data_IF_684892326492
#
_entry.id   IF_684892326492
#
_cell.length_a   1.000
_cell.length_b   1.000
_cell.length_c   1.000
_cell.angle_alpha   90.00
_cell.angle_beta   90.00
_cell.angle_gamma   90.00
#
_symmetry.space_group_name_H-M   'P 1'
#
loop_
_entity.id
_entity.type
_entity.pdbx_description
1 polymer ?
#
# COMPACT_ATOMS: atom_id res chain seq x y z
N UNK A 1 23.10 -21.01 31.35
CA UNK A 1 23.21 -22.04 30.72
C UNK A 1 23.19 -22.05 28.89
N UNK A 2 24.01 -22.13 28.16
CA UNK A 2 23.55 -22.35 26.36
C UNK A 2 22.99 -23.11 26.32
N UNK A 3 22.00 -23.14 25.58
CA UNK A 3 21.02 -24.42 24.50
C UNK A 3 22.05 -24.91 23.86
N UNK A 4 22.07 -26.21 23.65
CA UNK A 4 22.61 -27.02 22.82
C UNK A 4 21.92 -26.56 20.82
N UNK A 5 22.54 -26.52 20.35
CA UNK A 5 22.62 -26.73 18.99
C UNK A 5 21.10 -27.32 18.44
N UNK A 6 21.20 -28.54 18.76
CA UNK A 6 19.86 -29.23 18.59
C UNK A 6 18.85 -28.68 19.36
N UNK A 7 18.55 -28.23 20.52
CA UNK A 7 17.69 -27.51 21.39
C UNK A 7 17.55 -26.32 20.20
N UNK A 8 17.86 -25.46 20.28
CA UNK A 8 17.68 -24.20 19.08
C UNK A 8 17.31 -24.64 18.19
N UNK A 9 17.84 -25.91 17.41
CA UNK A 9 16.78 -26.42 16.06
C UNK A 9 15.38 -26.65 16.41
N UNK A 10 15.43 -27.38 17.45
CA UNK A 10 14.24 -27.95 17.64
C UNK A 10 12.83 -27.02 18.17
N UNK A 11 13.42 -25.97 18.66
CA UNK A 11 12.95 -24.65 19.04
C UNK A 11 12.03 -23.70 17.73
N UNK A 12 13.41 -23.85 16.64
CA UNK A 12 13.17 -23.35 15.49
C UNK A 12 12.20 -24.02 14.72
N UNK A 13 11.96 -25.31 14.49
CA UNK A 13 11.11 -26.42 13.80
C UNK A 13 9.59 -26.02 14.33
N UNK A 14 9.52 -26.02 16.04
CA UNK A 14 8.47 -25.40 17.03
C UNK A 14 7.96 -24.19 16.16
N UNK A 15 8.34 -23.18 15.80
CA UNK A 15 8.16 -21.87 15.65
C UNK A 15 7.71 -22.08 14.15
N UNK A 16 8.16 -22.68 13.30
CA UNK A 16 7.79 -22.98 11.79
C UNK A 16 6.56 -23.43 11.99
N UNK A 17 6.27 -24.49 12.76
CA UNK A 17 5.12 -25.12 12.55
C UNK A 17 3.77 -24.28 13.58
N UNK A 18 3.96 -23.72 14.52
CA UNK A 18 2.74 -22.80 14.74
C UNK A 18 2.76 -21.74 13.59
N UNK A 19 3.68 -21.35 12.60
CA UNK A 19 3.70 -19.87 11.81
C UNK A 19 2.52 -20.90 10.39
N UNK A 20 3.11 -21.95 10.27
CA UNK A 20 1.98 -23.20 9.14
C UNK A 20 0.64 -22.97 10.23
N UNK A 21 0.25 -23.43 10.92
CA UNK A 21 -0.70 -23.20 11.50
C UNK A 21 -1.86 -22.09 11.36
N UNK A 22 -0.90 -21.02 12.01
CA UNK A 22 -1.66 -19.75 11.72
C UNK A 22 -1.52 -18.59 10.72
N UNK A 23 -0.72 -19.83 9.74
CA UNK A 23 -1.07 -19.42 8.35
C UNK A 23 -2.53 -19.84 7.77
N UNK A 24 -2.29 -21.41 7.85
CA UNK A 24 -4.29 -21.68 7.63
C UNK A 24 -5.13 -21.07 8.36
N UNK A 25 -5.61 -20.66 9.24
CA UNK A 25 -6.17 -19.83 9.94
C UNK A 25 -6.69 -18.49 9.32
N UNK A 26 -5.33 -17.77 9.51
CA UNK A 26 -5.15 -16.55 8.41
C UNK A 26 -5.91 -16.33 7.23
N UNK A 27 -5.88 -17.21 6.10
CA UNK A 27 -6.27 -17.85 4.86
C UNK A 27 -7.59 -18.07 4.92
N UNK A 28 -8.40 -19.00 5.63
CA UNK A 28 -9.59 -19.04 5.96
C UNK A 28 -10.52 -17.64 6.48
N UNK A 29 -9.75 -17.29 7.65
CA UNK A 29 -10.24 -15.98 7.91
C UNK A 29 -10.31 -15.09 6.92
N UNK A 30 -9.23 -15.04 5.84
CA UNK A 30 -9.09 -13.86 4.62
C UNK A 30 -10.37 -14.38 4.13
N UNK A 31 -10.75 -15.47 3.47
CA UNK A 31 -11.84 -15.96 2.97
C UNK A 31 -12.93 -15.42 3.28
N UNK A 32 -13.32 -15.96 4.59
CA UNK A 32 -14.39 -15.26 4.98
C UNK A 32 -14.73 -13.56 5.20
N UNK A 33 -13.81 -13.00 5.58
CA UNK A 33 -13.77 -11.30 5.41
C UNK A 33 -14.24 -10.92 3.87
N UNK A 34 -12.82 -11.86 2.62
CA UNK A 34 -13.54 -11.26 1.33
C UNK A 34 -14.78 -11.72 0.84
N UNK A 35 -15.63 -12.71 1.64
CA UNK A 35 -17.02 -12.65 1.13
C UNK A 35 -17.74 -11.55 1.49
N UNK A 36 -17.91 -11.33 2.63
CA UNK A 36 -18.35 -10.35 3.54
C UNK A 36 -18.26 -9.06 2.96
N UNK A 37 -17.04 -8.67 2.13
CA UNK A 37 -16.47 -7.27 2.17
C UNK A 37 -17.14 -7.49 0.96
N UNK A 38 -17.23 -8.45 -0.11
CA UNK A 38 -17.76 -8.65 -1.75
C UNK A 38 -19.13 -7.86 -1.64
N UNK A 39 -19.77 -8.88 -0.35
CA UNK A 39 -20.91 -8.35 -0.43
C UNK A 39 -21.40 -6.87 -0.11
N UNK A 40 -20.60 -6.24 0.98
CA UNK A 40 -20.96 -5.11 1.33
C UNK A 40 -20.35 -3.92 0.38
N UNK A 41 -19.52 -4.33 -0.31
CA UNK A 41 -18.97 -3.32 -1.47
C UNK A 41 -19.98 -3.35 -2.35
N UNK A 42 -20.36 -4.61 -2.84
CA UNK A 42 -21.77 -4.46 -3.99
C UNK A 42 -22.43 -3.17 -3.57
N UNK A 43 -23.50 -3.61 -1.91
CA UNK A 43 -23.93 -2.64 -1.84
C UNK A 43 -23.74 -1.39 -1.49
N UNK A 44 -22.67 -1.16 -1.57
CA UNK A 44 -22.10 0.67 -1.40
C UNK A 44 -21.94 1.01 -2.81
N UNK A 45 -21.36 0.28 -3.48
CA UNK A 45 -21.20 0.72 -4.94
C UNK A 45 -22.65 0.98 -5.19
N UNK A 46 -23.86 0.04 -5.27
CA UNK A 46 -25.12 0.41 -6.13
C UNK A 46 -25.16 1.65 -4.92
N UNK A 47 -25.37 1.73 -3.64
CA UNK A 47 -26.07 2.62 -2.89
C UNK A 47 -25.21 4.06 -3.60
N UNK A 48 -24.41 4.36 -3.38
CA UNK A 48 -22.87 5.49 -3.94
C UNK A 48 -23.41 6.02 -5.32
N UNK A 49 -23.30 4.70 -6.18
CA UNK A 49 -23.90 5.21 -7.64
C UNK A 49 -25.60 5.84 -7.76
N UNK A 50 -26.38 5.35 -7.09
CA UNK A 50 -27.70 5.58 -7.02
C UNK A 50 -27.44 7.50 -6.35
N UNK A 51 -26.87 7.66 -4.93
CA UNK A 51 -26.58 9.37 -5.01
C UNK A 51 -26.32 10.14 -6.16
N UNK A 52 -25.25 9.41 -6.65
CA UNK A 52 -24.56 10.37 -8.13
C UNK A 52 -25.67 10.57 -8.54
N UNK A 53 -26.34 9.90 -9.02
CA UNK A 53 -27.53 9.80 -10.07
C UNK A 53 -28.47 10.89 -9.51
N UNK A 54 -28.84 10.70 -8.05
CA UNK A 54 -29.84 11.44 -7.55
C UNK A 54 -29.58 12.66 -6.72
N UNK A 55 -28.79 12.85 -6.25
CA UNK A 55 -28.49 14.03 -5.52
C UNK A 55 -27.14 15.11 -5.95
N UNK A 56 -26.52 14.46 -6.42
CA UNK A 56 -25.61 15.23 -7.24
C UNK A 56 -25.70 15.73 -8.56
N UNK A 57 -26.00 14.56 -9.58
CA UNK A 57 -26.39 14.89 -10.88
C UNK A 57 -27.83 14.59 -11.36
N UNK A 58 -29.04 15.15 -10.85
CA UNK A 58 -30.34 14.38 -11.02
C UNK A 58 -30.46 15.04 -12.44
N UNK A 59 -30.34 16.46 -12.63
CA UNK A 59 -30.38 16.83 -13.96
C UNK A 59 -30.05 15.73 -15.34
N UNK A 60 -28.48 15.34 -15.16
CA UNK A 60 -28.22 14.74 -16.07
C UNK A 60 -28.63 13.62 -15.91
N UNK A 61 -28.65 12.60 -15.37
CA UNK A 61 -29.47 11.40 -14.96
C UNK A 61 -30.81 11.57 -15.65
N UNK A 62 -31.71 12.54 -15.57
CA UNK A 62 -32.95 13.10 -15.77
C UNK A 62 -33.00 12.98 -17.62
N UNK A 63 -32.20 13.65 -18.04
CA UNK A 63 -32.05 14.37 -19.40
C UNK A 63 -31.34 13.04 -19.92
N UNK A 64 -30.89 11.38 -19.44
CA UNK A 64 -30.79 9.97 -20.16
C UNK A 64 -32.16 9.49 -20.95
N UNK A 65 -31.77 8.82 -21.81
CA UNK A 65 -33.36 7.89 -22.25
C UNK A 65 -33.50 6.99 -21.47
N UNK A 66 -35.11 6.33 -21.46
CA UNK A 66 -34.66 4.82 -20.99
C UNK A 66 -33.94 3.90 -20.87
N UNK A 67 -33.71 3.74 -22.32
CA UNK A 67 -32.86 2.75 -22.75
C UNK A 67 -31.27 2.88 -21.99
N UNK A 68 -30.99 4.63 -22.01
CA UNK A 68 -29.57 4.76 -21.53
C UNK A 68 -29.42 4.74 -19.88
N UNK A 69 -30.84 4.79 -19.28
CA UNK A 69 -30.60 4.53 -17.66
C UNK A 69 -31.03 3.18 -17.73
N UNK A 70 -31.21 2.07 -18.13
CA UNK A 70 -31.34 0.69 -17.92
C UNK A 70 -30.16 0.12 -18.29
N UNK A 71 -29.41 0.54 -19.30
CA UNK A 71 -28.18 0.20 -19.81
C UNK A 71 -27.04 0.52 -18.51
N UNK A 72 -26.67 1.49 -18.13
CA UNK A 72 -26.07 2.22 -17.25
C UNK A 72 -26.47 1.40 -15.40
N UNK A 73 -27.73 1.43 -15.36
CA UNK A 73 -27.98 -0.11 -13.85
C UNK A 73 -27.68 -0.96 -14.30
N UNK A 74 -27.66 -1.65 -15.13
CA UNK A 74 -27.54 -3.24 -15.43
C UNK A 74 -25.50 -3.13 -15.70
N UNK A 75 -24.74 -2.08 -16.20
CA UNK A 75 -23.49 -2.15 -16.12
C UNK A 75 -22.78 -1.77 -14.57
N UNK A 76 -22.98 -1.17 -13.50
CA UNK A 76 -23.47 -0.72 -12.67
C UNK A 76 -23.67 -2.28 -11.70
N UNK A 77 -24.42 -2.79 -12.02
CA UNK A 77 -24.69 -4.09 -11.34
C UNK A 77 -23.75 -5.24 -11.69
N UNK A 78 -23.48 -5.50 -12.75
CA UNK A 78 -21.95 -6.02 -12.84
C UNK A 78 -20.97 -5.56 -12.72
N UNK A 79 -20.91 -4.97 -12.58
CA UNK A 79 -19.68 -4.38 -11.96
C UNK A 79 -19.63 -4.61 -10.65
N UNK A 80 -20.92 -4.83 -9.64
CA UNK A 80 -20.56 -5.00 -8.35
C UNK A 80 -20.63 -6.42 -8.44
N UNK A 81 -21.08 -6.75 -9.19
CA UNK A 81 -21.08 -8.63 -9.10
C UNK A 81 -19.49 -9.34 -9.40
N UNK A 82 -18.67 -8.26 -10.61
CA UNK A 82 -17.61 -8.75 -10.98
C UNK A 82 -16.66 -8.55 -9.76
N UNK A 83 -16.55 -7.80 -8.76
CA UNK A 83 -16.03 -7.95 -7.19
C UNK A 83 -15.88 -8.91 -6.88
N UNK A 84 -16.40 -9.78 -6.32
CA UNK A 84 -15.84 -10.92 -5.84
C UNK A 84 -14.93 -11.81 -6.40
N UNK A 85 -14.97 -12.60 -7.81
CA UNK A 85 -14.08 -13.36 -8.50
C UNK A 85 -12.69 -12.71 -8.38
N UNK A 86 -12.31 -10.96 -8.10
CA UNK A 86 -11.46 -9.71 -8.39
C UNK A 86 -10.77 -10.25 -6.90
N UNK A 87 -11.70 -10.49 -6.01
CA UNK A 87 -10.92 -10.49 -4.87
C UNK A 87 -10.31 -11.96 -4.31
N UNK A 88 -11.28 -12.34 -4.22
CA UNK A 88 -10.88 -14.11 -3.87
C UNK A 88 -9.66 -14.33 -4.86
N UNK A 89 -9.00 -13.96 -6.01
CA UNK A 89 -7.98 -14.29 -7.02
C UNK A 89 -6.93 -13.99 -6.43
N UNK A 90 -7.09 -12.61 -5.06
CA UNK A 90 -5.98 -12.53 -4.60
C UNK A 90 -5.47 -13.55 -3.38
N UNK A 91 -6.43 -14.37 -3.08
CA UNK A 91 -5.72 -15.28 -1.76
C UNK A 91 -5.58 -16.29 -2.48
N UNK A 92 -5.55 -16.73 -4.02
CA UNK A 92 -5.30 -18.04 -4.67
C UNK A 92 -3.92 -17.83 -5.41
N UNK A 93 -3.20 -16.67 -5.38
CA UNK A 93 -1.99 -16.51 -5.64
C UNK A 93 -1.09 -16.25 -5.13
N UNK A 94 -0.17 -17.19 -5.39
CA UNK A 94 1.01 -18.29 -4.82
C UNK A 94 2.57 -17.75 -5.02
N UNK A 95 3.09 -16.15 -5.28
CA UNK A 95 3.69 -15.22 -5.46
C UNK A 95 3.79 -13.93 -4.93
N UNK A 96 5.26 -14.07 -4.69
CA UNK A 96 5.10 -12.46 -3.42
C UNK A 96 5.53 -11.63 -5.19
N UNK A 97 4.64 -10.75 -4.88
CA UNK A 97 5.02 -9.20 -5.81
C UNK A 97 6.06 -8.68 -5.12
N UNK A 98 7.53 -8.07 -6.61
CA UNK A 98 7.46 -7.10 -5.53
C UNK A 98 7.08 -6.08 -4.95
N UNK A 99 7.31 -5.85 -3.55
CA UNK A 99 6.55 -4.24 -3.07
C UNK A 99 7.15 -3.48 -3.71
N UNK A 100 6.17 -2.71 -4.14
CA UNK A 100 6.14 -1.19 -4.52
C UNK A 100 7.76 -0.39 -4.08
N UNK A 101 8.61 -0.26 -5.04
CA UNK A 101 9.51 0.74 -4.21
C UNK A 101 8.99 1.87 -3.62
N UNK A 102 9.10 1.91 -2.35
CA UNK A 102 9.12 2.84 -1.49
C UNK A 102 10.81 3.50 -1.62
N UNK A 103 10.89 4.15 -2.31
CA UNK A 103 11.68 5.35 -2.34
C UNK A 103 12.37 5.51 -1.08
N UNK A 104 13.04 4.96 -0.28
CA UNK A 104 13.47 5.13 1.31
C UNK A 104 14.74 6.59 0.98
N UNK A 105 13.81 7.57 0.85
CA UNK A 105 14.27 8.98 0.99
C UNK A 105 15.83 8.81 0.78
N UNK A 106 16.21 8.04 2.16
CA UNK A 106 17.69 7.54 2.62
C UNK A 106 18.71 6.88 1.49
N UNK A 107 18.14 5.98 0.53
CA UNK A 107 18.35 5.65 -0.57
C UNK A 107 19.10 6.58 -1.72
N UNK A 108 18.09 7.51 -1.82
CA UNK A 108 18.26 8.28 -3.07
C UNK A 108 19.24 9.87 -2.62
N UNK A 109 19.09 9.81 -1.17
CA UNK A 109 20.20 11.06 -0.57
C UNK A 109 21.58 10.01 -0.76
N UNK A 110 21.85 8.64 -0.68
CA UNK A 110 22.89 7.69 -0.04
C UNK A 110 23.67 8.04 -1.67
N UNK A 111 22.57 7.97 -2.78
CA UNK A 111 22.98 7.58 -4.32
C UNK A 111 23.13 9.55 -4.42
N UNK A 112 22.73 10.56 -4.30
CA UNK A 112 23.07 11.62 -4.55
C UNK A 112 24.33 12.29 -3.45
N UNK A 113 24.84 11.89 -2.60
CA UNK A 113 26.22 12.43 -1.71
C UNK A 113 26.98 12.50 -2.70
N UNK A 114 27.59 13.77 -2.86
CA UNK A 114 29.09 13.72 -3.57
C UNK A 114 29.76 12.48 -2.96
N UNK A 115 30.76 11.58 -3.74
CA UNK A 115 31.62 11.04 -3.61
C UNK A 115 32.74 11.95 -3.49
N UNK A 116 33.17 11.90 -2.35
CA UNK A 116 34.12 12.75 -2.13
C UNK A 116 35.41 11.78 -2.66
N UNK A 117 36.58 12.12 -3.36
CA UNK A 117 37.43 11.05 -3.85
C UNK A 117 38.27 11.53 -2.68
N UNK A 118 38.48 10.57 -1.80
CA UNK A 118 39.94 10.68 -1.15
C UNK A 118 40.47 10.34 -2.07
N UNK A 119 41.39 11.57 -2.53
CA UNK A 119 42.61 11.61 -3.26
C UNK A 119 43.74 11.14 -2.14
N UNK A 120 44.47 10.21 -1.77
CA UNK A 120 45.64 10.17 -0.88
C UNK A 120 46.54 11.33 -1.95
N UNK A 121 47.38 11.75 -0.99
CA UNK A 121 48.20 12.28 -0.94
C UNK A 121 48.88 12.56 0.34
N UNK A 122 49.75 12.22 0.96
CA UNK A 122 50.24 12.52 2.38
C UNK A 122 51.21 13.76 2.06
N UNK A 123 51.29 14.86 3.13
CA UNK A 123 52.17 15.83 3.78
C UNK A 123 51.86 15.86 4.83
N UNK A 124 52.67 16.27 5.97
CA UNK A 124 52.55 16.45 7.41
C UNK A 124 52.75 17.68 7.55
N UNK A 125 51.78 18.14 8.63
CA UNK A 125 51.96 19.53 9.35
C UNK A 125 51.03 19.06 10.52
N UNK A 126 51.44 19.15 11.66
CA UNK A 126 51.27 19.15 12.84
C UNK A 126 50.21 20.71 13.56
N UNK A 127 49.08 19.84 14.24
CA UNK A 127 48.89 20.63 15.52
C UNK A 127 47.68 19.96 16.43
N UNK A 128 48.00 20.48 17.33
CA UNK A 128 46.96 19.38 18.11
C UNK A 128 45.43 20.05 18.82
N UNK A 129 44.36 19.27 18.70
CA UNK A 129 43.60 19.47 20.02
C UNK A 129 42.18 18.29 19.93
N UNK A 130 42.43 17.34 20.99
CA UNK A 130 41.07 16.48 20.73
C UNK A 130 39.82 17.12 20.77
N UNK A 131 38.90 16.66 20.28
CA UNK A 131 37.32 16.34 21.17
C UNK A 131 36.63 14.89 20.60
N UNK A 132 36.73 13.75 21.19
CA UNK A 132 35.69 12.95 20.33
C UNK A 132 34.36 12.76 20.75
N UNK A 133 33.34 13.44 20.08
CA UNK A 133 32.20 13.23 20.55
C UNK A 133 31.43 11.94 20.00
N UNK A 134 31.87 10.98 20.92
CA UNK A 134 31.06 9.59 20.93
C UNK A 134 29.37 9.87 20.74
N UNK A 135 29.18 9.48 19.82
CA UNK A 135 27.11 9.60 19.42
C UNK A 135 27.16 8.57 20.29
N UNK A 136 26.74 8.51 21.54
CA UNK A 136 25.83 8.02 22.64
C UNK A 136 24.70 7.35 21.43
N UNK A 137 25.18 6.08 21.65
CA UNK A 137 23.57 5.21 20.88
C UNK A 137 22.66 4.33 21.74
N UNK A 138 22.79 4.66 22.63
CA UNK A 138 21.71 4.96 23.59
C UNK A 138 20.50 5.66 23.82
N UNK A 139 21.01 7.04 23.43
CA UNK A 139 19.87 8.20 23.13
C UNK A 139 18.85 7.71 21.83
N UNK A 140 19.43 6.81 21.22
CA UNK A 140 19.18 6.57 19.63
C UNK A 140 17.86 5.59 19.75
N UNK A 141 18.48 4.69 20.68
CA UNK A 141 17.25 3.37 20.69
C UNK A 141 16.23 3.76 21.70
N UNK A 142 16.52 5.37 22.82
CA UNK A 142 15.21 5.65 23.51
C UNK A 142 14.69 6.71 22.34
N UNK A 143 15.30 7.22 21.83
CA UNK A 143 13.72 7.72 20.36
C UNK A 143 13.28 6.81 19.93
N UNK A 144 13.80 5.47 19.00
CA UNK A 144 13.13 4.90 18.45
C UNK A 144 12.29 4.23 19.55
N UNK A 145 12.33 3.53 20.36
CA UNK A 145 11.48 3.12 21.50
C UNK A 145 9.94 4.12 21.78
N UNK A 146 10.15 5.35 22.07
CA UNK A 146 9.06 6.70 21.97
C UNK A 146 8.33 6.87 20.72
N UNK A 147 8.46 5.94 19.51
CA UNK A 147 8.05 6.39 18.48
C UNK A 147 7.08 5.46 18.42
N UNK A 148 5.45 5.53 18.82
CA UNK A 148 4.60 5.25 18.46
C UNK A 148 4.22 5.45 16.88
N UNK A 149 4.76 3.69 16.49
CA UNK A 149 4.66 3.56 15.21
C UNK A 149 2.84 3.33 14.98
N UNK A 150 2.45 4.32 14.82
CA UNK A 150 0.98 5.00 13.83
C UNK A 150 1.06 5.87 13.20
N UNK A 151 0.66 5.98 11.58
CA UNK A 151 0.78 6.41 11.40
C UNK A 151 1.98 6.96 10.53
N UNK A 152 2.58 6.77 9.80
CA UNK A 152 3.27 6.95 8.38
C UNK A 152 2.55 6.85 7.16
N UNK A 153 2.12 7.40 6.67
CA UNK A 153 1.09 7.59 5.42
C UNK A 153 1.47 7.48 4.33
N UNK A 154 2.07 6.30 3.30
CA UNK A 154 2.21 6.21 2.22
C UNK A 154 2.17 6.97 0.93
N UNK A 155 3.14 7.57 0.60
CA UNK A 155 2.84 8.47 -0.47
C UNK A 155 3.85 7.80 -1.63
N UNK A 156 2.72 7.43 -2.87
CA UNK A 156 2.86 7.19 -3.61
C UNK A 156 3.60 8.11 -4.83
N UNK A 157 4.46 8.11 -5.52
CA UNK A 157 5.11 8.85 -6.90
C UNK A 157 4.96 7.80 -7.64
N UNK A 158 4.17 8.31 -8.64
CA UNK A 158 4.01 7.47 -10.08
C UNK A 158 5.59 8.09 -10.62
N UNK A 159 6.18 7.48 -11.10
CA UNK A 159 7.20 8.18 -12.27
C UNK A 159 6.39 8.05 -13.63
N UNK A 160 5.69 8.49 -14.10
CA UNK A 160 5.28 8.19 -15.59
C UNK A 160 6.25 8.68 -16.68
N UNK A 161 6.52 7.31 -17.15
CA UNK A 161 7.06 7.19 -18.55
C UNK A 161 6.11 7.44 -19.61
N UNK A 162 6.77 9.26 -20.26
CA UNK A 162 5.98 9.86 -21.32
C UNK A 162 7.25 10.72 -21.51
N UNK A 163 8.05 10.78 -22.73
CA UNK A 163 9.06 11.45 -23.07
C UNK A 163 9.03 11.27 -24.93
N UNK A 164 8.36 11.55 -25.46
CA UNK A 164 8.26 11.17 -27.56
C UNK A 164 9.46 12.22 -27.58
N UNK A 165 10.52 11.61 -28.14
CA UNK A 165 11.31 11.97 -29.26
C UNK A 165 12.39 12.62 -29.37
N UNK A 166 13.65 11.74 -30.10
CA UNK A 166 15.03 12.37 -31.07
C UNK A 166 15.99 12.68 -30.07
N UNK A 167 16.95 11.73 -30.34
CA UNK A 167 17.94 11.96 -30.47
C UNK A 167 19.16 10.97 -30.11
N UNK A 168 19.64 10.16 -31.38
CA UNK A 168 20.38 8.46 -31.17
C UNK A 168 21.81 9.32 -30.60
N UNK A 169 21.80 8.72 -28.96
CA UNK A 169 23.00 8.44 -28.37
C UNK A 169 22.84 6.79 -27.66
N UNK A 170 23.98 6.39 -28.21
CA UNK A 170 24.49 5.05 -27.53
C UNK A 170 24.30 5.03 -25.78
N UNK A 171 23.64 4.76 -24.99
CA UNK A 171 24.37 4.48 -23.61
C UNK A 171 23.30 3.18 -23.19
N UNK A 172 24.48 2.34 -23.33
CA UNK A 172 24.71 1.01 -22.41
C UNK A 172 23.67 0.50 -21.32
N UNK A 173 22.64 -0.27 -21.63
CA UNK A 173 21.61 -1.11 -21.09
C UNK A 173 21.76 -1.08 -19.70
N UNK A 174 21.90 -0.63 -18.83
CA UNK A 174 21.71 -1.01 -17.32
C UNK A 174 20.66 -1.35 -17.01
N UNK A 175 20.13 -2.84 -17.14
CA UNK A 175 18.96 -3.39 -17.02
C UNK A 175 19.07 -3.64 -15.36
N UNK A 176 18.46 -3.07 -14.92
CA UNK A 176 18.29 -3.41 -12.82
C UNK A 176 17.42 -4.58 -13.13
N UNK A 177 18.24 -5.29 -12.21
CA UNK A 177 17.71 -6.88 -11.90
C UNK A 177 16.28 -7.00 -11.60
N UNK A 178 14.91 -6.98 -12.11
CA UNK A 178 14.02 -7.98 -11.71
C UNK A 178 13.82 -8.28 -10.60
N UNK A 179 13.52 -7.94 -8.78
CA UNK A 179 13.82 -9.02 -8.27
C UNK A 179 12.91 -10.10 -8.57
N UNK A 180 13.65 -11.52 -8.04
CA UNK A 180 13.26 -12.55 -8.48
C UNK A 180 11.74 -12.71 -7.78
N UNK A 181 11.12 -13.18 -8.20
CA UNK A 181 9.63 -14.22 -7.98
C UNK A 181 9.86 -15.18 -7.01
N UNK A 182 9.48 -14.88 -5.20
CA UNK A 182 10.18 -15.79 -4.94
C UNK A 182 8.90 -16.29 -4.49
N UNK A 183 8.69 -17.82 -4.46
CA UNK A 183 7.45 -18.48 -4.23
C UNK A 183 6.64 -18.29 -2.50
N UNK A 184 5.81 -18.01 -2.18
CA UNK A 184 5.35 -17.87 -1.06
C UNK A 184 5.44 -19.08 0.20
N UNK A 185 6.54 -19.08 0.98
CA UNK A 185 6.58 -20.38 1.98
C UNK A 185 6.03 -19.76 3.26
N UNK A 186 4.38 -20.86 3.49
CA UNK A 186 3.42 -20.22 4.39
C UNK A 186 4.17 -20.59 5.85
N UNK A 187 5.67 -21.40 6.03
CA UNK A 187 6.13 -21.78 7.45
C UNK A 187 7.07 -20.92 7.93
N UNK A 188 7.52 -19.91 6.88
CA UNK A 188 8.33 -18.92 7.26
C UNK A 188 7.61 -17.57 7.64
N UNK A 189 7.61 -16.98 8.84
CA UNK A 189 6.96 -15.82 9.15
C UNK A 189 6.79 -14.47 8.73
N UNK A 190 8.04 -14.44 8.13
CA UNK A 190 8.31 -13.04 7.18
C UNK A 190 7.89 -13.15 5.79
N UNK A 191 7.50 -14.24 4.99
CA UNK A 191 7.02 -14.50 4.07
C UNK A 191 5.27 -14.02 4.15
N UNK A 192 5.00 -15.12 4.79
CA UNK A 192 3.11 -14.86 5.50
C UNK A 192 3.05 -13.56 5.91
N UNK A 193 3.80 -12.56 6.16
CA UNK A 193 3.68 -10.44 6.92
C UNK A 193 4.15 -10.38 5.18
N UNK A 194 4.87 -10.63 4.23
CA UNK A 194 5.02 -9.82 2.63
C UNK A 194 3.53 -10.46 2.07
N UNK A 195 3.49 -11.70 2.29
CA UNK A 195 1.79 -12.10 1.64
C UNK A 195 0.41 -11.45 2.13
N UNK A 196 0.45 -10.99 3.76
CA UNK A 196 -0.46 -10.57 4.23
C UNK A 196 -0.36 -8.40 3.60
N UNK A 197 0.64 -8.34 3.26
CA UNK A 197 0.76 -6.50 2.81
C UNK A 197 0.19 -7.20 1.36
N UNK A 198 0.85 -7.78 0.97
CA UNK A 198 0.60 -7.99 -0.37
C UNK A 198 -1.09 -8.11 -0.42
N UNK A 199 -1.60 -9.15 0.30
CA UNK A 199 -3.23 -8.94 0.21
C UNK A 199 -3.98 -7.69 0.69
N UNK A 200 -3.70 -6.94 1.33
CA UNK A 200 -4.17 -5.30 1.57
C UNK A 200 -3.85 -4.46 0.47
N UNK A 201 -2.51 -4.28 0.05
CA UNK A 201 -2.44 -3.48 -1.02
C UNK A 201 -3.37 -4.05 -2.33
N UNK A 202 -3.98 -4.95 -2.61
CA UNK A 202 -4.24 -5.81 -3.54
C UNK A 202 -5.90 -5.65 -3.67
N UNK A 203 -6.43 -5.46 -2.01
CA UNK A 203 -7.67 -5.12 -2.28
C UNK A 203 -8.06 -3.83 -2.27
N UNK A 204 -6.98 -3.09 -1.91
CA UNK A 204 -7.18 -1.53 -2.42
C UNK A 204 -7.66 -0.94 -3.90
N UNK A 205 -6.14 -1.85 -3.81
CA UNK A 205 -6.06 -1.41 -6.07
C UNK A 205 -7.15 -1.96 -6.72
N UNK A 206 -7.78 -3.00 -6.09
CA UNK A 206 -9.12 -3.72 -6.80
C UNK A 206 -10.34 -2.62 -6.74
N UNK A 207 -10.46 -2.40 -5.42
CA UNK A 207 -11.53 -1.13 -5.09
C UNK A 207 -11.55 0.22 -5.69
N UNK A 208 -10.20 0.73 -6.20
CA UNK A 208 -9.79 2.32 -6.94
C UNK A 208 -10.01 1.47 -8.12
N UNK A 209 -9.56 0.50 -8.69
CA UNK A 209 -9.84 -0.12 -9.87
C UNK A 209 -11.64 -0.03 -10.46
N UNK A 210 -12.33 -0.99 -9.41
CA UNK A 210 -13.81 -0.86 -9.30
C UNK A 210 -14.13 0.65 -9.52
N UNK A 211 -13.41 1.59 -8.81
CA UNK A 211 -14.18 2.95 -8.45
C UNK A 211 -13.77 3.63 -10.31
N UNK A 212 -12.64 3.35 -10.68
CA UNK A 212 -12.26 3.94 -11.99
C UNK A 212 -13.26 3.59 -13.14
N UNK A 213 -13.50 2.28 -12.92
CA UNK A 213 -14.11 1.49 -14.01
C UNK A 213 -15.87 2.22 -13.48
N UNK A 214 -16.86 2.27 -12.77
CA UNK A 214 -17.77 3.12 -12.34
C UNK A 214 -17.86 4.36 -12.70
N UNK A 215 -16.60 5.10 -12.64
CA UNK A 215 -16.73 6.35 -12.89
C UNK A 215 -16.71 6.76 -14.56
N UNK A 216 -15.81 5.60 -15.23
CA UNK A 216 -15.89 5.86 -16.23
C UNK A 216 -17.29 5.59 -16.96
N UNK A 217 -17.74 4.87 -16.34
CA UNK A 217 -19.56 4.29 -16.91
C UNK A 217 -20.52 5.23 -16.83
N UNK A 218 -19.86 6.42 -15.60
CA UNK A 218 -21.21 7.23 -15.18
C UNK A 218 -20.64 8.48 -16.39
N UNK A 219 -18.87 8.61 -16.76
CA UNK A 219 -18.67 9.67 -17.78
C UNK A 219 -19.27 8.77 -19.04
N UNK A 220 -19.21 8.51 -19.46
CA UNK A 220 -19.05 7.40 -21.03
C UNK A 220 -21.04 7.57 -21.10
N UNK A 221 -22.06 7.58 -19.52
CA UNK A 221 -23.34 7.50 -20.12
C UNK A 221 -23.59 9.10 -19.32
N UNK A 222 -23.15 9.84 -19.69
CA UNK A 222 -22.88 11.82 -19.71
C UNK A 222 -23.36 12.23 -18.17
N UNK A 223 -23.74 11.22 -17.43
CA UNK A 223 -24.15 11.56 -15.82
C UNK A 223 -23.13 12.86 -15.46
N UNK A 224 -21.41 12.18 -15.16
CA UNK A 224 -20.59 12.98 -14.62
C UNK A 224 -20.10 13.55 -15.76
N UNK A 225 -19.29 15.12 -15.58
CA UNK A 225 -18.76 15.64 -16.61
C UNK A 225 -17.40 15.05 -16.84
N UNK A 226 -17.20 15.03 -18.42
CA UNK A 226 -16.01 15.00 -18.72
C UNK A 226 -14.84 15.44 -18.47
N UNK A 227 -15.01 16.44 -18.19
CA UNK A 227 -14.06 17.43 -17.86
C UNK A 227 -12.67 16.98 -16.58
N UNK A 228 -12.82 15.99 -16.32
CA UNK A 228 -11.99 15.23 -15.42
C UNK A 228 -11.08 14.29 -15.39
N UNK A 229 -9.41 14.98 -16.12
CA UNK A 229 -8.69 14.17 -16.69
C UNK A 229 -8.15 12.55 -15.44
N UNK A 230 -8.34 11.40 -16.48
CA UNK A 230 -7.92 10.23 -15.81
C UNK A 230 -6.76 10.98 -14.86
N UNK A 231 -5.48 11.20 -14.96
CA UNK A 231 -4.69 11.64 -14.24
C UNK A 231 -5.27 12.28 -12.96
N UNK A 232 -6.38 13.19 -12.92
CA UNK A 232 -6.56 14.08 -11.47
C UNK A 232 -6.77 13.47 -10.77
N UNK A 233 -8.00 12.33 -11.20
CA UNK A 233 -8.88 11.58 -10.16
C UNK A 233 -8.14 10.62 -10.17
N UNK A 234 -6.80 10.17 -10.39
CA UNK A 234 -5.68 8.95 -9.97
C UNK A 234 -4.82 9.80 -8.61
N UNK A 235 -4.35 11.25 -9.17
CA UNK A 235 -3.96 12.26 -8.19
C UNK A 235 -4.96 12.31 -7.03
N UNK A 236 -6.22 12.46 -6.67
CA UNK A 236 -7.08 13.04 -6.25
C UNK A 236 -7.14 11.43 -4.76
N UNK A 237 -7.19 10.71 -5.27
CA UNK A 237 -7.64 9.29 -5.18
C UNK A 237 -6.13 8.74 -3.99
N UNK A 238 -4.87 8.83 -4.55
CA UNK A 238 -3.94 9.26 -3.50
C UNK A 238 -3.42 10.15 -2.61
N UNK A 239 -3.74 11.26 -3.11
CA UNK A 239 -3.90 12.37 -1.77
C UNK A 239 -4.27 13.03 -0.53
N UNK A 240 -5.99 12.28 -0.89
CA UNK A 240 -6.94 12.66 0.27
C UNK A 240 -6.97 11.93 1.68
N UNK A 241 -5.41 11.51 2.02
CA UNK A 241 -5.18 10.62 2.76
C UNK A 241 -4.52 12.11 3.81
N UNK A 242 -3.86 12.28 2.81
CA UNK A 242 -2.97 13.80 3.63
C UNK A 242 -3.84 14.28 4.02
N UNK A 243 -4.36 14.92 5.01
CA UNK A 243 -4.98 16.24 5.85
C UNK A 243 -5.08 17.27 5.23
N UNK A 244 -5.67 17.84 4.21
CA UNK A 244 -5.94 18.95 3.56
C UNK A 244 -7.09 19.65 2.62
N UNK A 245 -7.97 18.74 2.50
CA UNK A 245 -8.93 18.91 1.27
C UNK A 245 -9.44 19.59 2.06
N UNK A 246 -10.21 20.62 2.88
CA UNK A 246 -10.92 21.09 3.87
C UNK A 246 -12.93 21.06 2.99
N UNK A 247 -13.23 20.28 2.97
CA UNK A 247 -15.30 19.85 2.33
C UNK A 247 -15.43 21.37 2.96
N UNK A 248 -15.32 22.14 1.63
CA UNK A 248 -15.96 23.20 1.49
C UNK A 248 -18.02 23.06 1.32
N UNK A 249 -18.12 23.14 2.85
CA UNK A 249 -19.42 22.66 3.20
C UNK A 249 -21.01 22.81 2.40
N UNK A 250 -20.91 22.21 1.33
CA UNK A 250 -22.29 22.84 0.54
C UNK A 250 -23.00 21.57 -0.30
N UNK A 251 -22.09 20.23 -0.36
CA UNK A 251 -22.60 19.23 -0.53
C UNK A 251 -22.91 18.35 0.49
N UNK A 252 -23.76 17.25 0.20
CA UNK A 252 -24.01 16.38 1.45
C UNK A 252 -22.83 15.68 1.68
N UNK A 253 -22.55 15.19 2.44
CA UNK A 253 -21.71 14.08 3.13
C UNK A 253 -22.02 12.80 2.77
N UNK A 254 -21.86 12.13 2.07
CA UNK A 254 -21.69 10.83 1.21
C UNK A 254 -21.01 9.95 1.68
N UNK A 255 -21.21 8.57 1.69
CA UNK A 255 -19.99 7.58 2.25
C UNK A 255 -19.86 6.90 0.87
N UNK A 256 -18.81 7.03 0.24
CA UNK A 256 -17.76 6.74 -0.65
C UNK A 256 -17.95 7.42 -2.01
N UNK A 257 -17.83 8.69 -1.23
CA UNK A 257 -18.08 9.67 -2.66
C UNK A 257 -17.05 10.80 -2.36
N UNK A 258 -15.95 11.36 -3.63
CA UNK A 258 -15.35 11.87 -3.51
C UNK A 258 -15.73 13.31 -3.71
N UNK A 259 -14.96 14.41 -3.91
CA UNK A 259 -15.58 15.79 -3.58
C UNK A 259 -14.43 16.53 -4.47
N UNK A 260 -14.23 17.15 -5.76
CA UNK A 260 -13.27 17.71 -6.44
C UNK A 260 -13.26 19.11 -6.99
N UNK A 261 -12.56 20.28 -6.38
CA UNK A 261 -12.51 21.40 -6.69
C UNK A 261 -11.91 21.58 -7.71
N UNK A 262 -12.58 21.60 -9.15
CA UNK A 262 -11.23 22.50 -10.72
C UNK A 262 -12.04 23.77 -10.61
N UNK A 263 -10.89 24.91 -10.78
CA UNK A 263 -10.90 26.01 -11.43
C UNK A 263 -10.84 25.72 -12.88
N UNK A 264 -11.80 26.37 -13.16
CA UNK A 264 -12.10 26.44 -14.57
C UNK A 264 -12.30 27.98 -15.37
N UNK A 265 -10.70 27.91 -16.28
CA UNK A 265 -10.48 28.96 -16.95
C UNK A 265 -11.49 29.11 -18.36
N UNK A 266 -12.49 30.15 -17.70
CA UNK A 266 -13.21 31.27 -18.59
C UNK A 266 -12.50 32.29 -19.16
N UNK A 267 -12.27 32.27 -20.31
CA UNK A 267 -11.46 33.20 -21.15
C UNK A 267 -11.71 34.57 -20.74
N UNK A 268 -10.90 35.74 -20.57
CA UNK A 268 -10.97 37.00 -20.67
C UNK A 268 -11.74 37.68 -21.17
N UNK A 269 -12.48 38.19 -19.92
CA UNK A 269 -12.67 39.46 -19.58
C UNK A 269 -14.34 39.61 -18.69
N UNK A 270 -13.90 38.80 -17.37
CA UNK A 270 -14.56 40.10 -15.73
C UNK A 270 -14.12 39.84 -14.66
N UNK A 271 -12.99 41.01 -14.04
CA UNK A 271 -12.82 40.36 -13.00
C UNK A 271 -14.12 40.32 -11.84
N UNK A 272 -13.87 39.47 -11.09
CA UNK A 272 -14.81 38.86 -10.13
C UNK A 272 -15.72 37.33 -10.37
N UNK A 273 -15.51 36.74 -9.41
CA UNK A 273 -15.67 34.94 -9.40
C UNK A 273 -14.40 34.27 -9.80
N UNK A 274 -13.69 33.50 -10.06
CA UNK A 274 -12.78 32.04 -10.32
C UNK A 274 -14.32 31.07 -9.91
N UNK A 275 -14.93 30.71 -11.17
CA UNK A 275 -15.79 29.65 -10.98
C UNK A 275 -15.15 28.19 -10.90
N UNK A 276 -15.31 28.45 -9.39
CA UNK A 276 -14.54 26.54 -8.82
C UNK A 276 -16.12 25.86 -9.39
N UNK A 277 -15.56 24.75 -10.60
CA UNK A 277 -16.33 23.82 -10.69
C UNK A 277 -16.32 22.62 -9.84
N UNK A 278 -17.01 22.61 -9.17
CA UNK A 278 -16.75 21.21 -7.99
C UNK A 278 -17.64 19.90 -8.92
N UNK A 279 -17.36 18.77 -8.79
CA UNK A 279 -17.49 17.25 -9.27
C UNK A 279 -17.07 16.51 -8.44
N UNK A 280 -18.23 15.81 -8.31
CA UNK A 280 -18.71 14.73 -7.43
C UNK A 280 -18.43 13.38 -7.92
N UNK A 281 -17.52 12.73 -7.81
CA UNK A 281 -16.77 10.97 -8.06
C UNK A 281 -17.48 9.78 -7.29
N UNK A 282 -17.35 8.72 -7.83
CA UNK A 282 -17.69 7.57 -6.91
C UNK A 282 -16.20 7.53 -6.30
N UNK A 283 -15.56 6.81 -5.13
CA UNK A 283 -14.50 6.58 -4.47
C UNK A 283 -14.95 5.67 -3.35
N UNK A 284 -14.74 4.35 -3.57
CA UNK A 284 -15.36 2.69 -2.72
C UNK A 284 -13.75 2.93 -1.68
N UNK A 285 -13.99 3.31 -0.36
CA UNK A 285 -13.28 3.57 0.52
C UNK A 285 -13.23 2.15 1.65
N UNK A 286 -12.41 1.56 1.40
CA UNK A 286 -12.01 0.51 2.35
C UNK A 286 -12.25 0.74 3.33
N UNK A 287 -11.85 1.81 4.59
CA UNK A 287 -12.32 2.14 6.10
C UNK A 287 -13.69 2.52 5.80
N UNK A 288 -14.70 3.23 5.10
CA UNK A 288 -15.96 3.40 5.07
C UNK A 288 -17.01 2.34 5.21
N UNK A 289 -16.35 0.86 4.11
CA UNK A 289 -17.38 -0.08 3.76
C UNK A 289 -17.03 -0.91 5.30
N UNK A 290 -15.74 -0.94 6.00
CA UNK A 290 -15.74 -1.57 6.95
C UNK A 290 -16.42 -1.16 8.30
N UNK A 291 -16.28 0.49 8.14
CA UNK A 291 -17.35 0.91 9.37
C UNK A 291 -18.72 0.83 9.05
N UNK A 292 -18.87 0.95 7.99
CA UNK A 292 -20.63 0.52 7.81
C UNK A 292 -21.23 -1.03 7.93
N UNK A 293 -19.90 -1.91 8.52
CA UNK A 293 -20.54 -3.02 8.55
C UNK A 293 -19.56 -3.91 9.86
N UNK A 294 -20.52 -3.91 10.90
CA UNK A 294 -20.29 -4.60 11.77
C UNK A 294 -19.69 -5.95 12.02
N UNK A 295 -19.96 -6.93 11.12
CA UNK A 295 -19.27 -8.54 10.97
C UNK A 295 -18.20 -8.48 10.44
N UNK A 296 -17.80 -7.22 9.04
CA UNK A 296 -16.75 -6.72 8.53
C UNK A 296 -15.34 -6.39 9.41
N UNK A 297 -16.12 -5.75 10.29
CA UNK A 297 -15.53 -5.11 11.52
C UNK A 297 -14.43 -5.80 12.72
N UNK A 298 -15.48 -7.08 12.71
CA UNK A 298 -15.49 -7.82 14.08
C UNK A 298 -14.32 -9.26 12.87
N UNK A 299 -14.40 -9.19 11.61
CA UNK A 299 -13.48 -9.89 11.08
C UNK A 299 -12.01 -9.20 11.04
N UNK A 300 -12.30 -8.30 10.50
CA UNK A 300 -10.82 -7.60 10.49
C UNK A 300 -9.86 -7.06 11.73
N UNK A 301 -10.90 -7.08 12.95
CA UNK A 301 -10.49 -7.42 14.58
C UNK A 301 -9.53 -8.69 14.66
N UNK A 302 -10.21 -10.05 14.23
CA UNK A 302 -9.34 -10.82 14.38
C UNK A 302 -8.44 -11.22 13.49
N UNK A 303 -8.72 -10.44 12.16
CA UNK A 303 -7.46 -10.82 11.12
C UNK A 303 -5.96 -9.73 11.36
N UNK A 304 -6.41 -8.76 12.23
CA UNK A 304 -5.34 -8.11 13.30
C UNK A 304 -4.57 -8.75 14.19
N UNK A 305 -5.50 -9.66 14.69
CA UNK A 305 -5.03 -10.27 16.37
C UNK A 305 -4.40 -11.71 15.97
N UNK A 306 -4.55 -12.21 14.77
CA UNK A 306 -3.38 -13.08 13.86
C UNK A 306 -2.32 -12.54 13.30
N UNK A 307 -2.78 -11.21 13.07
CA UNK A 307 -0.97 -10.61 12.48
C UNK A 307 -0.67 -10.45 13.46
N UNK A 308 -0.82 -10.04 14.72
CA UNK A 308 0.03 -9.43 15.93
C UNK A 308 0.53 -10.66 16.49
N UNK A 309 -0.05 -11.84 16.44
CA UNK A 309 0.46 -13.30 16.71
C UNK A 309 1.42 -13.29 15.69
N UNK A 310 1.29 -13.61 14.56
CA UNK A 310 2.64 -13.72 13.55
C UNK A 310 3.63 -13.01 13.98
N UNK A 311 3.45 -11.40 14.49
CA UNK A 311 4.30 -10.86 14.46
C UNK A 311 5.34 -11.15 15.38
N UNK A 312 5.02 -11.45 16.49
CA UNK A 312 5.70 -12.40 17.57
C UNK A 312 6.27 -13.31 17.37
N UNK A 313 5.63 -14.15 16.40
CA UNK A 313 5.97 -15.30 16.00
C UNK A 313 7.84 -15.00 15.11
N UNK A 314 7.50 -13.79 14.07
CA UNK A 314 8.61 -13.38 13.74
C UNK A 314 9.88 -12.81 14.14
N UNK A 315 9.19 -12.26 15.54
CA UNK A 315 10.19 -11.69 16.33
C UNK A 315 11.36 -12.83 16.63
N UNK A 316 10.57 -13.78 17.31
CA UNK A 316 11.18 -15.03 17.99
C UNK A 316 12.06 -16.00 16.81
N UNK A 317 11.33 -16.33 15.51
CA UNK A 317 12.16 -16.75 14.81
C UNK A 317 13.38 -16.30 14.24
N UNK A 318 13.25 -14.93 14.20
CA UNK A 318 14.68 -14.14 14.08
C UNK A 318 15.56 -14.21 15.50
N UNK A 319 15.58 -14.11 16.38
CA UNK A 319 16.24 -14.61 17.43
C UNK A 319 16.34 -16.12 17.70
N UNK A 320 15.75 -16.69 17.46
CA UNK A 320 15.87 -18.25 17.58
C UNK A 320 16.96 -18.47 16.53
N UNK A 321 16.71 -17.80 15.25
CA UNK A 321 17.91 -18.17 13.91
C UNK A 321 19.82 -17.99 14.12
N UNK A 322 19.26 -16.60 14.87
CA UNK A 322 20.71 -15.50 15.32
C UNK A 322 21.16 -16.13 16.07
N UNK A 323 20.83 -16.65 17.29
CA UNK A 323 21.29 -17.88 18.20
C UNK A 323 22.17 -18.72 17.82
N UNK A 324 21.43 -19.83 16.53
CA UNK A 324 22.04 -20.80 16.05
C UNK A 324 23.04 -20.10 15.15
N UNK A 325 23.07 -19.46 14.69
CA UNK A 325 23.76 -18.65 13.71
C UNK A 325 25.17 -18.41 14.52
N UNK A 326 24.67 -17.74 15.87
CA UNK A 326 25.97 -17.75 16.99
C UNK A 326 26.72 -19.06 16.87
N UNK A 327 26.04 -19.85 17.45
CA UNK A 327 25.88 -21.13 18.17
C UNK A 327 26.79 -21.92 17.02
N UNK A 328 26.47 -22.30 15.52
CA UNK A 328 27.10 -22.87 14.64
C UNK A 328 28.54 -22.12 14.10
N UNK A 329 28.64 -20.56 14.07
CA UNK A 329 29.87 -19.78 14.16
C UNK A 329 30.69 -20.28 15.55
N UNK A 330 30.12 -19.99 16.73
CA UNK A 330 31.18 -20.49 17.41
C UNK A 330 31.44 -22.30 17.60
N UNK A 331 31.02 -23.30 17.10
CA UNK A 331 31.33 -24.59 17.00
C UNK A 331 32.10 -24.64 16.12
N UNK A 332 31.81 -23.95 14.80
CA UNK A 332 32.83 -24.02 13.44
C UNK A 332 34.67 -23.17 14.50
N UNK A 333 34.26 -22.37 14.33
CA UNK A 333 35.37 -21.41 15.03
C UNK A 333 36.25 -22.16 16.16
N UNK A 334 35.82 -23.01 17.07
CA UNK A 334 36.04 -24.04 17.91
C UNK A 334 37.11 -25.21 16.97
N UNK A 335 36.41 -25.63 16.00
CA UNK A 335 36.58 -26.78 15.35
C UNK A 335 37.90 -26.19 14.46
N UNK A 336 38.01 -25.07 13.78
CA UNK A 336 39.05 -24.84 13.26
C UNK A 336 40.36 -24.37 13.84
N UNK A 337 39.82 -24.29 15.24
CA UNK A 337 41.37 -23.99 16.22
C UNK A 337 41.86 -24.41 16.99
N UNK A 338 41.74 -26.49 16.72
CA UNK A 338 42.66 -27.29 16.66
C UNK A 338 43.13 -27.83 15.38
N UNK A 339 44.18 -26.86 15.40
CA UNK A 339 45.41 -27.48 14.11
C UNK A 339 46.72 -26.46 14.35
N UNK A 340 47.33 -27.09 14.91
CA UNK A 340 49.10 -26.08 15.92
C UNK A 340 49.67 -27.06 16.92
#
# INVERSE_FOLDING_TARGET
MTKSIQQIKQELDGIELTVSETAIELRDQYCNYLDLLSQSVKQQLILASYQICTQFYPQSFLNLSLNDKQNLQQTLRQLSIEIKPQLFSIIEQQELEPEPNELNLMAELIKNLPKTKIKSKTQAEKDDRAESAAIDLELIKAELANAEIANIELIEIETSDDLENDEEEEVTKYSTPIPPIKKIEFNNPEHLLLWYKQIERKIKKNLDNTSKKVNKCLQDSKVIPDRVPSKIIDIAVQTEGNKGAKNNSRLPNAPNILHLAIETDQSKKSKIQKNLAQISLLRLRLAEIEFGDPLLNAQRGQIRNLMSKISKLNSKHKDTKHQLAVAEAQAAWRSSWYEG
#
